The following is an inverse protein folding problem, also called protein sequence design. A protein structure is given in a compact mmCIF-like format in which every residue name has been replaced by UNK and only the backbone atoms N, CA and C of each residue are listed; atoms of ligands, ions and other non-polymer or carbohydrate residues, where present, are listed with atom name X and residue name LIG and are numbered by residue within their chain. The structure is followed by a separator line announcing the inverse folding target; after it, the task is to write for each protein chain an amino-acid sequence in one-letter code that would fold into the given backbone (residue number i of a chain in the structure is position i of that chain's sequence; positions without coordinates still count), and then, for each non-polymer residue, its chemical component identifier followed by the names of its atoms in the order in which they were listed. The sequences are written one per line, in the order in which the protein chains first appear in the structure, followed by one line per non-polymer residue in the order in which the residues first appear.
data_IF_307478637684
#
_entry.id   IF_307478637684
#
_cell.length_a   1.000
_cell.length_b   1.000
_cell.length_c   1.000
_cell.angle_alpha   90.00
_cell.angle_beta   90.00
_cell.angle_gamma   90.00
#
_symmetry.space_group_name_H-M   'P 1'
#
loop_
_entity.id
_entity.type
_entity.pdbx_description
1 polymer ?
#
# COMPACT_ATOMS: atom_id res chain seq x y z
N UNK A 1 0.99 -2.83 22.94
CA UNK A 1 1.91 -2.35 22.12
C UNK A 1 2.27 -0.84 22.51
N UNK A 2 3.06 -0.59 23.42
CA UNK A 2 3.34 0.63 23.89
C UNK A 2 4.30 1.72 22.91
N UNK A 3 3.51 2.62 22.28
CA UNK A 3 4.82 3.97 21.56
C UNK A 3 5.26 4.38 22.29
N UNK A 4 6.73 4.87 22.37
CA UNK A 4 7.21 5.73 22.57
C UNK A 4 7.18 6.98 22.20
N UNK A 5 6.59 8.06 22.56
CA UNK A 5 6.26 9.36 21.76
C UNK A 5 7.64 9.98 22.70
N UNK A 6 8.91 11.00 21.49
CA UNK A 6 9.46 11.46 22.04
C UNK A 6 8.96 12.81 21.64
N UNK A 7 8.76 13.27 22.98
CA UNK A 7 8.00 14.71 22.66
C UNK A 7 9.23 15.85 23.29
N UNK A 8 9.31 16.87 22.25
CA UNK A 8 10.33 17.72 21.78
C UNK A 8 9.37 18.90 22.38
N UNK A 9 9.94 19.78 23.50
CA UNK A 9 8.84 20.60 23.37
C UNK A 9 10.27 22.02 23.58
N UNK A 10 9.61 22.90 22.67
CA UNK A 10 10.42 24.21 22.44
C UNK A 10 10.07 25.18 23.34
N UNK A 11 10.40 26.16 24.03
CA UNK A 11 9.86 27.15 24.96
C UNK A 11 10.28 28.64 24.24
N UNK A 12 9.34 29.19 24.13
CA UNK A 12 10.17 30.49 23.29
C UNK A 12 10.04 31.64 24.88
N UNK A 13 10.85 31.99 24.68
CA UNK A 13 11.06 33.21 26.16
C UNK A 13 10.49 34.09 26.13
N UNK A 14 9.45 33.67 27.48
CA UNK A 14 8.94 34.36 28.14
C UNK A 14 9.86 34.47 29.31
N UNK A 15 10.02 35.87 29.92
CA UNK A 15 11.11 36.43 31.07
C UNK A 15 10.30 35.64 32.43
N UNK A 16 8.73 35.33 31.65
CA UNK A 16 8.29 34.32 33.68
C UNK A 16 8.76 32.75 33.17
N UNK A 17 8.58 32.56 32.32
CA UNK A 17 8.79 30.77 31.86
C UNK A 17 10.27 30.83 32.57
N UNK A 18 11.18 31.73 32.18
CA UNK A 18 12.89 31.58 32.44
C UNK A 18 12.82 31.12 33.71
N UNK A 19 12.10 31.79 34.92
CA UNK A 19 12.41 30.94 35.75
C UNK A 19 11.37 29.57 36.27
N UNK A 20 10.48 29.15 35.89
CA UNK A 20 9.58 28.15 35.66
C UNK A 20 10.44 27.13 35.02
N UNK A 21 11.63 27.40 34.01
CA UNK A 21 12.11 26.49 33.15
C UNK A 21 13.75 26.67 33.77
N UNK A 22 14.36 27.18 34.76
CA UNK A 22 15.48 27.05 35.11
C UNK A 22 16.02 25.92 35.45
N UNK A 23 16.47 25.16 33.97
CA UNK A 23 16.97 23.85 33.95
C UNK A 23 18.36 23.23 34.78
N UNK A 24 18.27 23.96 36.18
CA UNK A 24 20.01 23.58 36.70
C UNK A 24 19.71 21.73 36.73
N UNK A 25 18.01 21.08 36.74
CA UNK A 25 17.83 20.03 36.77
C UNK A 25 17.08 19.42 34.96
N UNK A 26 17.45 19.95 34.71
CA UNK A 26 17.46 19.09 33.19
C UNK A 26 17.68 17.52 32.69
N UNK A 27 16.43 17.42 33.33
CA UNK A 27 16.18 15.44 32.99
C UNK A 27 16.58 15.19 31.91
N UNK A 28 17.63 13.86 32.29
CA UNK A 28 17.78 13.34 30.94
C UNK A 28 16.85 13.39 29.74
N UNK A 29 17.70 14.17 28.56
CA UNK A 29 16.96 13.79 27.43
C UNK A 29 16.63 15.45 27.06
N UNK A 30 16.67 16.37 27.72
CA UNK A 30 16.31 17.69 27.14
C UNK A 30 17.83 18.74 26.69
N UNK A 31 17.31 18.91 26.07
CA UNK A 31 18.32 20.11 25.17
C UNK A 31 18.49 21.76 25.03
N UNK A 32 18.61 22.35 25.21
CA UNK A 32 18.51 24.11 25.13
C UNK A 32 18.83 24.42 24.19
N UNK A 33 17.83 25.19 23.15
CA UNK A 33 18.65 25.99 22.03
C UNK A 33 18.85 27.49 21.93
N UNK A 34 20.19 27.85 21.52
CA UNK A 34 20.13 29.23 21.66
C UNK A 34 19.45 29.82 19.94
N UNK A 35 18.18 30.55 19.84
CA UNK A 35 17.54 31.07 18.72
C UNK A 35 18.74 32.27 17.92
N UNK A 36 20.21 32.36 18.36
CA UNK A 36 20.75 33.17 17.40
C UNK A 36 22.13 31.99 16.82
N UNK A 37 21.95 30.55 16.62
CA UNK A 37 22.38 29.44 15.59
C UNK A 37 21.62 29.47 14.57
N UNK A 38 22.14 29.95 13.67
CA UNK A 38 21.38 29.52 12.30
C UNK A 38 21.81 27.96 11.84
N UNK A 39 21.97 27.28 12.33
CA UNK A 39 22.26 25.72 12.15
C UNK A 39 21.11 24.63 12.48
N UNK A 40 21.31 24.58 11.49
CA UNK A 40 20.76 22.78 11.56
C UNK A 40 20.40 21.82 11.96
N UNK A 41 19.84 21.31 12.61
CA UNK A 41 19.98 20.92 13.84
C UNK A 41 19.41 19.39 13.78
N UNK A 42 20.27 18.25 13.71
CA UNK A 42 19.54 16.93 13.74
C UNK A 42 19.33 15.75 14.82
N UNK A 43 17.91 15.34 14.51
CA UNK A 43 17.58 14.50 15.56
C UNK A 43 17.50 12.80 15.23
N UNK A 44 18.61 12.14 15.18
CA UNK A 44 18.35 11.32 14.77
C UNK A 44 17.35 10.21 15.79
N UNK A 45 16.73 9.45 14.65
CA UNK A 45 16.25 8.42 14.96
C UNK A 45 15.60 7.04 14.25
N UNK A 46 15.66 6.29 15.23
CA UNK A 46 15.62 4.76 14.48
C UNK A 46 14.23 3.91 15.44
N UNK A 47 13.63 3.01 14.55
CA UNK A 47 12.69 2.09 14.78
C UNK A 47 12.51 1.15 13.47
N UNK A 48 12.44 0.02 14.18
CA UNK A 48 11.94 -1.13 13.57
C UNK A 48 9.86 -1.58 12.91
N UNK A 49 10.12 -1.67 11.77
CA UNK A 49 8.54 -2.16 11.56
C UNK A 49 8.72 -3.20 11.60
N UNK A 50 7.33 -3.60 12.79
CA UNK A 50 7.31 -5.38 12.85
C UNK A 50 7.06 -5.85 12.01
N UNK A 51 7.73 -7.38 11.87
CA UNK A 51 7.32 -8.32 10.55
C UNK A 51 5.73 -8.70 10.37
N UNK A 52 4.88 -8.28 11.68
CA UNK A 52 3.68 -8.91 11.23
C UNK A 52 2.49 -7.52 10.53
N UNK A 53 3.03 -6.19 10.44
CA UNK A 53 2.68 -5.46 9.46
C UNK A 53 2.05 -5.59 8.43
N UNK A 54 1.09 -4.67 7.96
CA UNK A 54 0.41 -5.35 7.04
C UNK A 54 1.56 -4.35 5.75
N UNK A 55 1.02 -4.48 4.56
CA UNK A 55 1.86 -3.85 3.28
C UNK A 55 1.13 -2.82 2.90
N UNK A 56 1.57 -1.74 2.93
CA UNK A 56 0.88 -0.72 1.97
C UNK A 56 0.08 -1.27 1.03
N UNK A 57 -1.38 -0.84 1.42
CA UNK A 57 -2.38 -1.45 0.37
C UNK A 57 -3.04 0.02 -0.04
N UNK A 58 -3.34 0.19 -1.42
CA UNK A 58 -4.46 1.18 -1.92
C UNK A 58 -5.47 0.71 -2.44
N UNK A 59 -6.71 0.65 -2.37
CA UNK A 59 -7.46 0.33 -3.30
C UNK A 59 -8.96 1.26 -3.47
N UNK A 60 -10.19 1.20 -3.92
CA UNK A 60 -10.78 1.90 -4.15
C UNK A 60 -11.81 2.27 -3.09
N UNK A 61 -11.77 1.08 -2.28
CA UNK A 61 -12.45 0.83 -1.32
C UNK A 61 -11.67 1.82 0.25
N UNK A 62 -10.42 2.17 0.06
CA UNK A 62 -9.81 2.70 1.50
C UNK A 62 -7.73 1.84 1.28
N UNK A 63 -7.70 2.24 2.55
CA UNK A 63 -6.14 2.56 2.03
C UNK A 63 -5.69 2.30 3.59
N UNK A 64 -4.83 1.43 3.62
CA UNK A 64 -3.47 0.64 4.38
C UNK A 64 -2.25 1.43 4.17
N UNK A 65 -1.83 2.61 5.22
CA UNK A 65 -0.65 3.33 4.53
C UNK A 65 -0.08 3.52 5.76
N UNK A 66 1.01 4.33 5.90
CA UNK A 66 2.17 4.32 6.96
C UNK A 66 2.54 5.71 6.94
N UNK A 67 2.31 7.20 7.74
CA UNK A 67 3.53 7.77 7.60
C UNK A 67 4.47 8.06 8.99
N UNK A 68 5.77 8.68 8.96
CA UNK A 68 6.22 9.50 9.84
C UNK A 68 5.92 10.72 9.96
N UNK A 69 5.30 10.96 11.25
CA UNK A 69 4.49 12.11 11.67
C UNK A 69 5.90 12.97 12.53
N UNK A 70 6.45 14.20 12.05
CA UNK A 70 7.26 14.61 13.19
C UNK A 70 6.30 15.81 13.26
N UNK A 71 6.16 16.28 14.90
CA UNK A 71 5.29 17.08 15.12
C UNK A 71 6.42 17.87 16.40
N UNK A 72 6.43 19.33 16.24
CA UNK A 72 7.21 20.14 17.35
C UNK A 72 6.21 20.84 18.17
N UNK A 73 5.79 20.42 19.53
CA UNK A 73 4.60 20.96 20.35
C UNK A 73 5.78 22.25 20.65
N UNK A 74 5.20 23.69 20.80
CA UNK A 74 6.09 24.72 22.13
C UNK A 74 4.98 24.92 23.08
N UNK A 75 5.52 25.50 23.62
CA UNK A 75 4.56 25.89 25.08
C UNK A 75 4.29 27.28 25.05
N UNK A 76 2.72 27.58 25.35
CA UNK A 76 1.44 28.44 25.16
C UNK A 76 0.17 28.04 24.93
N UNK A 77 -0.60 28.95 25.29
CA UNK A 77 -2.23 28.87 25.30
C UNK A 77 -2.53 29.44 23.62
N UNK A 78 -2.81 28.10 23.40
CA UNK A 78 -3.98 27.76 21.85
C UNK A 78 -2.73 28.03 20.46
N UNK A 79 -2.65 26.58 20.07
CA UNK A 79 -2.18 26.15 18.86
C UNK A 79 -0.68 26.71 18.02
N UNK A 80 0.01 26.09 18.97
CA UNK A 80 1.91 26.19 18.58
C UNK A 80 2.64 24.92 18.37
N UNK A 81 1.20 23.92 17.66
CA UNK A 81 1.76 22.49 17.29
C UNK A 81 2.43 22.41 15.22
N UNK A 82 3.30 22.18 15.30
CA UNK A 82 3.79 22.45 13.80
C UNK A 82 3.83 20.83 13.88
N UNK A 83 3.34 20.45 12.52
CA UNK A 83 3.38 18.85 12.41
C UNK A 83 3.90 18.41 10.87
N UNK A 84 4.08 17.65 10.40
CA UNK A 84 4.86 17.37 8.94
C UNK A 84 4.22 15.87 8.78
N UNK A 85 4.17 15.64 7.61
CA UNK A 85 4.20 13.92 7.54
C UNK A 85 4.64 13.55 6.57
N UNK A 86 5.52 12.61 6.51
CA UNK A 86 6.47 11.64 5.38
C UNK A 86 5.24 10.61 5.25
N UNK A 87 5.07 9.78 3.74
CA UNK A 87 4.40 8.59 3.44
C UNK A 87 5.65 7.94 3.39
N UNK A 88 5.28 6.92 3.94
CA UNK A 88 6.51 5.08 3.89
C UNK A 88 5.66 3.90 3.67
N UNK A 89 5.75 3.67 2.27
CA UNK A 89 5.78 2.50 1.65
C UNK A 89 6.43 0.99 2.29
N UNK A 90 5.25 0.12 2.62
CA UNK A 90 6.02 -1.06 3.30
C UNK A 90 5.60 -2.28 2.68
N UNK A 91 6.66 -2.85 1.81
CA UNK A 91 6.18 -4.31 1.16
C UNK A 91 6.53 -5.51 2.07
N UNK A 92 5.87 -6.40 1.59
CA UNK A 92 6.15 -7.69 2.38
C UNK A 92 6.80 -9.04 1.24
N UNK A 93 8.35 -8.92 2.01
CA UNK A 93 9.10 -10.06 1.08
C UNK A 93 9.21 -11.19 1.74
N UNK A 94 8.67 -12.28 0.69
CA UNK A 94 8.77 -13.66 1.84
C UNK A 94 10.07 -13.98 1.80
N UNK A 95 9.79 -14.27 3.19
CA UNK A 95 11.44 -14.75 3.58
C UNK A 95 11.98 -16.53 3.39
N UNK A 96 13.14 -16.23 2.65
CA UNK A 96 13.09 -17.83 2.11
C UNK A 96 13.02 -18.79 3.23
N UNK A 97 12.32 -20.01 2.41
CA UNK A 97 11.78 -21.22 3.08
C UNK A 97 10.64 -21.08 4.12
N UNK A 98 10.38 -20.14 3.81
CA UNK A 98 8.47 -20.03 4.31
C UNK A 98 7.31 -20.57 2.89
N UNK A 99 6.40 -20.59 3.74
CA UNK A 99 5.12 -21.38 2.68
C UNK A 99 4.82 -20.43 1.89
N UNK A 100 4.93 -18.94 1.94
CA UNK A 100 4.74 -17.84 0.75
C UNK A 100 6.00 -17.98 -0.14
N UNK A 101 6.93 -18.69 0.64
CA UNK A 101 8.41 -18.67 -0.74
C UNK A 101 8.13 -20.13 -1.32
N UNK A 102 8.03 -21.21 -0.83
CA UNK A 102 7.26 -22.72 -1.73
C UNK A 102 6.12 -22.03 -2.48
N UNK A 103 5.23 -21.28 -2.44
CA UNK A 103 4.16 -20.94 -2.91
C UNK A 103 4.27 -20.80 -4.39
N UNK A 104 5.81 -19.82 -4.66
CA UNK A 104 5.84 -19.05 -6.08
C UNK A 104 7.05 -20.09 -6.59
N UNK A 105 6.93 -21.74 -5.95
CA UNK A 105 7.44 -22.38 -6.65
C UNK A 105 7.06 -23.55 -7.31
N UNK A 106 5.48 -23.69 -6.47
CA UNK A 106 4.85 -24.69 -6.60
C UNK A 106 3.63 -24.49 -7.49
N UNK A 107 4.00 -25.50 -8.60
CA UNK A 107 2.81 -25.65 -9.58
C UNK A 107 1.83 -25.73 -9.73
N UNK A 108 1.10 -24.68 -10.56
CA UNK A 108 -0.85 -24.81 -10.40
C UNK A 108 -1.02 -26.00 -11.50
N UNK A 109 -2.01 -26.86 -11.17
CA UNK A 109 -2.76 -27.71 -11.92
C UNK A 109 -4.08 -27.89 -11.79
N UNK A 110 -4.72 -26.93 -12.46
CA UNK A 110 -6.56 -26.77 -12.18
C UNK A 110 -7.16 -28.27 -13.46
N UNK A 111 -8.06 -28.77 -13.15
CA UNK A 111 -8.97 -29.74 -14.03
C UNK A 111 -10.23 -29.37 -14.09
N UNK A 112 -10.87 -29.30 -15.35
CA UNK A 112 -12.32 -29.17 -15.13
C UNK A 112 -12.83 -30.26 -16.10
N UNK A 113 -13.96 -30.73 -15.78
CA UNK A 113 -15.11 -31.57 -16.57
C UNK A 113 -16.34 -30.64 -17.30
N UNK A 114 -16.61 -30.73 -18.10
CA UNK A 114 -18.14 -30.24 -18.88
C UNK A 114 -18.75 -31.64 -18.87
N UNK A 115 -19.41 -32.50 -18.10
CA UNK A 115 -20.38 -33.11 -18.32
C UNK A 115 -19.85 -34.56 -19.04
N UNK A 116 -18.49 -34.89 -19.68
CA UNK A 116 -17.91 -35.73 -20.32
C UNK A 116 -17.89 -35.14 -21.72
N UNK A 117 -18.25 -34.35 -22.23
CA UNK A 117 -17.50 -33.78 -23.21
C UNK A 117 -16.30 -33.32 -23.15
N UNK A 118 -16.24 -31.88 -22.62
CA UNK A 118 -14.84 -31.75 -22.56
C UNK A 118 -13.61 -31.54 -21.87
N UNK A 119 -12.68 -32.06 -21.69
CA UNK A 119 -11.96 -31.48 -20.34
C UNK A 119 -10.75 -30.51 -20.86
N UNK A 120 -11.09 -29.58 -20.00
CA UNK A 120 -9.97 -28.37 -19.66
C UNK A 120 -8.86 -28.96 -18.62
N UNK A 121 -8.00 -28.93 -19.29
CA UNK A 121 -6.79 -28.90 -17.68
C UNK A 121 -5.59 -27.42 -17.98
N UNK A 122 -5.32 -26.87 -17.00
CA UNK A 122 -4.94 -25.66 -16.73
C UNK A 122 -3.46 -26.00 -16.18
N UNK A 123 -2.60 -25.41 -16.72
CA UNK A 123 -1.27 -26.03 -16.31
C UNK A 123 -0.34 -24.52 -15.74
N UNK A 124 -0.12 -23.97 -14.45
CA UNK A 124 1.18 -22.49 -14.75
C UNK A 124 2.22 -23.58 -13.79
N UNK A 125 3.17 -22.40 -13.79
CA UNK A 125 4.86 -22.67 -13.67
C UNK A 125 4.57 -22.61 -11.80
N UNK A 126 4.11 -21.98 -11.80
CA UNK A 126 3.86 -21.01 -10.41
C UNK A 126 2.16 -20.73 -9.74
N UNK A 127 1.65 -21.06 -8.32
CA UNK A 127 0.56 -21.02 -8.15
C UNK A 127 0.72 -19.15 -7.82
N UNK A 128 1.43 -18.66 -7.61
CA UNK A 128 2.00 -17.68 -6.93
C UNK A 128 2.73 -16.43 -8.36
N UNK A 129 2.72 -15.32 -8.37
CA UNK A 129 3.41 -14.76 -9.35
C UNK A 129 3.62 -13.59 -8.82
N UNK A 130 4.69 -12.91 -8.72
CA UNK A 130 5.12 -11.33 -8.87
C UNK A 130 4.97 -10.61 -9.61
N UNK A 131 4.85 -8.97 -9.09
CA UNK A 131 4.44 -8.18 -9.94
C UNK A 131 4.79 -7.85 -11.14
N UNK A 132 6.42 -8.39 -11.52
CA UNK A 132 7.14 -8.08 -12.52
C UNK A 132 7.63 -9.46 -13.87
N UNK A 133 6.36 -10.72 -12.90
CA UNK A 133 6.86 -12.13 -13.54
C UNK A 133 5.80 -12.43 -14.73
N UNK A 134 6.31 -13.33 -15.68
CA UNK A 134 5.31 -13.39 -16.43
C UNK A 134 4.74 -14.48 -16.14
N UNK A 135 3.00 -14.84 -15.97
CA UNK A 135 2.32 -15.64 -15.70
C UNK A 135 2.19 -16.63 -17.17
N UNK A 136 2.67 -17.60 -16.92
CA UNK A 136 2.57 -18.33 -17.99
C UNK A 136 1.65 -19.64 -18.07
N UNK A 137 0.83 -19.22 -18.77
CA UNK A 137 -0.86 -20.35 -18.59
C UNK A 137 -0.58 -21.61 -19.59
N UNK A 138 -0.86 -22.37 -19.70
CA UNK A 138 -0.84 -23.62 -20.35
C UNK A 138 -1.97 -24.36 -20.38
N UNK A 139 -3.18 -23.94 -21.49
CA UNK A 139 -4.30 -25.15 -21.04
C UNK A 139 -4.33 -25.92 -22.44
N UNK A 140 -4.64 -27.28 -21.88
CA UNK A 140 -4.69 -28.31 -22.81
C UNK A 140 -6.76 -29.02 -22.85
N UNK A 141 -7.12 -28.52 -23.77
CA UNK A 141 -8.49 -29.04 -23.81
C UNK A 141 -8.16 -30.77 -25.06
N UNK A 142 -8.75 -31.60 -24.34
CA UNK A 142 -9.17 -32.65 -24.80
C UNK A 142 -10.94 -32.97 -24.74
N UNK A 143 -11.18 -33.06 -26.24
CA UNK A 143 -13.28 -33.60 -26.65
C UNK A 143 -12.55 -35.11 -25.89
N UNK A 144 -14.29 -35.06 -25.31
CA UNK A 144 -14.07 -36.53 -24.72
C UNK A 144 -15.24 -37.27 -25.76
N UNK A 145 -16.26 -36.83 -26.60
CA UNK A 145 -17.06 -37.16 -27.35
C UNK A 145 -16.60 -36.46 -29.16
N UNK A 146 -17.12 -37.48 -30.10
CA UNK A 146 -16.78 -37.14 -31.39
C UNK A 146 -17.20 -35.88 -32.24
N UNK A 147 -16.78 -35.36 -32.70
CA UNK A 147 -17.43 -34.38 -33.63
C UNK A 147 -17.57 -32.59 -32.77
N UNK A 148 -17.20 -32.91 -32.00
CA UNK A 148 -17.12 -31.52 -31.07
C UNK A 148 -15.58 -30.91 -31.53
N UNK A 149 -16.09 -29.80 -32.23
CA UNK A 149 -14.66 -28.45 -32.57
C UNK A 149 -14.88 -27.50 -31.59
N UNK A 150 -13.36 -27.20 -31.12
CA UNK A 150 -13.10 -26.11 -30.16
C UNK A 150 -13.22 -24.98 -31.34
N UNK A 151 -13.78 -23.77 -30.84
CA UNK A 151 -13.76 -22.95 -31.54
C UNK A 151 -12.96 -21.67 -31.01
N UNK A 152 -12.76 -21.16 -29.73
CA UNK A 152 -12.33 -20.53 -28.99
C UNK A 152 -11.80 -20.94 -27.72
N UNK A 153 -11.06 -20.18 -27.20
CA UNK A 153 -10.91 -20.30 -25.91
C UNK A 153 -9.75 -19.25 -24.86
N UNK A 154 -10.64 -18.39 -24.38
CA UNK A 154 -10.24 -17.33 -23.31
C UNK A 154 -9.89 -17.51 -22.12
N UNK A 155 -8.71 -17.31 -21.82
CA UNK A 155 -7.91 -16.51 -20.35
C UNK A 155 -7.94 -15.41 -20.04
N UNK A 156 -8.78 -15.47 -18.55
CA UNK A 156 -9.07 -14.11 -18.07
C UNK A 156 -8.24 -14.00 -16.65
N UNK A 157 -7.51 -13.02 -16.30
CA UNK A 157 -7.09 -12.64 -15.13
C UNK A 157 -7.83 -11.53 -14.13
N UNK A 158 -8.82 -11.85 -12.92
CA UNK A 158 -9.29 -10.94 -12.75
C UNK A 158 -8.95 -10.87 -11.17
N UNK A 159 -8.59 -9.41 -10.55
CA UNK A 159 -9.06 -8.87 -9.04
C UNK A 159 -9.90 -8.74 -8.74
N UNK A 160 -9.66 -9.68 -7.74
CA UNK A 160 -10.98 -9.59 -6.20
C UNK A 160 -10.99 -8.98 -4.88
N UNK A 161 -11.30 -8.14 -5.00
CA UNK A 161 -11.13 -7.11 -3.71
C UNK A 161 -12.28 -7.45 -3.06
N UNK A 162 -12.51 -7.73 -1.31
CA UNK A 162 -13.01 -8.11 -0.87
C UNK A 162 -13.41 -7.15 0.57
N UNK A 163 -13.76 -6.52 1.01
CA UNK A 163 -13.78 -5.63 1.78
C UNK A 163 -15.18 -5.90 2.92
N UNK A 164 -14.85 -6.03 4.35
CA UNK A 164 -15.40 -6.66 5.25
C UNK A 164 -16.23 -5.58 6.10
N UNK A 165 -15.55 -4.36 6.05
CA UNK A 165 -16.15 -3.00 6.72
C UNK A 165 -17.44 -2.61 5.56
N UNK A 166 -17.39 -2.72 4.69
CA UNK A 166 -18.46 -1.73 3.70
C UNK A 166 -19.32 -2.97 3.47
N UNK A 167 -20.37 -2.63 3.94
CA UNK A 167 -21.57 -3.21 3.29
C UNK A 167 -22.31 -2.68 2.24
N UNK A 168 -22.82 -3.20 1.38
CA UNK A 168 -24.23 -3.01 0.56
C UNK A 168 -25.42 -2.52 0.93
N UNK A 169 -26.18 -2.03 0.48
CA UNK A 169 -27.41 -1.55 0.93
C UNK A 169 -28.41 -2.55 1.50
N UNK A 170 -27.67 -4.04 1.06
CA UNK A 170 -28.31 -5.53 1.51
C UNK A 170 -28.12 -5.97 2.74
N UNK A 171 -26.92 -5.16 3.18
CA UNK A 171 -25.82 -5.62 4.42
C UNK A 171 -25.11 -6.73 4.40
N UNK A 172 -24.99 -6.70 2.74
CA UNK A 172 -23.68 -7.70 2.08
C UNK A 172 -22.18 -6.85 2.06
N UNK A 173 -21.03 -7.85 1.90
CA UNK A 173 -19.70 -7.40 1.93
C UNK A 173 -19.65 -6.65 0.47
N UNK A 174 -19.25 -5.57 0.33
CA UNK A 174 -19.13 -4.80 -0.89
C UNK A 174 -17.91 -5.57 -1.31
N UNK A 175 -17.73 -6.46 -2.92
CA UNK A 175 -16.86 -7.13 -3.92
C UNK A 175 -16.67 -6.17 -4.96
N UNK A 176 -15.54 -5.83 -5.30
CA UNK A 176 -15.20 -5.80 -6.42
C UNK A 176 -14.54 -6.84 -7.20
N UNK A 177 -14.45 -6.83 -8.70
CA UNK A 177 -13.65 -7.59 -9.54
C UNK A 177 -13.44 -6.87 -10.77
N UNK A 178 -12.04 -6.25 -10.74
CA UNK A 178 -11.49 -5.58 -11.97
C UNK A 178 -10.26 -6.88 -12.95
N UNK A 179 -11.12 -6.63 -13.78
CA UNK A 179 -10.05 -7.26 -15.09
C UNK A 179 -8.67 -7.03 -15.41
N UNK A 180 -7.98 -7.69 -14.90
CA UNK A 180 -6.18 -7.38 -15.43
C UNK A 180 -5.71 -7.74 -16.58
N UNK A 181 -5.78 -8.57 -17.05
CA UNK A 181 -5.61 -9.21 -18.49
C UNK A 181 -6.50 -9.79 -19.17
N UNK A 182 -6.50 -10.32 -20.57
CA UNK A 182 -7.35 -11.48 -20.98
C UNK A 182 -6.83 -11.76 -22.66
N UNK A 183 -6.51 -12.71 -22.61
CA UNK A 183 -5.64 -13.43 -23.89
C UNK A 183 -6.89 -14.77 -24.26
N UNK A 184 -6.70 -14.53 -25.90
CA UNK A 184 -7.51 -14.95 -26.62
C UNK A 184 -6.84 -15.95 -27.41
N UNK A 185 -7.55 -17.24 -27.78
CA UNK A 185 -7.26 -18.53 -28.95
C UNK A 185 -8.30 -18.42 -29.86
N UNK A 186 -7.89 -18.57 -31.04
CA UNK A 186 -9.27 -19.17 -31.84
C UNK A 186 -8.40 -20.34 -32.75
N UNK A 187 -8.97 -21.49 -32.87
CA UNK A 187 -8.92 -22.67 -33.65
C UNK A 187 -8.64 -22.16 -35.09
N UNK A 188 -8.79 -21.25 -35.77
CA UNK A 188 -7.81 -21.10 -37.35
C UNK A 188 -6.70 -20.30 -36.53
N UNK A 189 -6.33 -19.80 -35.69
CA UNK A 189 -4.56 -19.87 -35.23
C UNK A 189 -3.66 -20.86 -35.36
N UNK A 190 -3.11 -21.62 -35.61
CA UNK A 190 -2.04 -22.54 -35.89
C UNK A 190 -0.69 -22.12 -34.38
N UNK A 191 -0.51 -21.12 -34.47
CA UNK A 191 0.67 -20.25 -33.49
C UNK A 191 0.34 -19.81 -32.39
N UNK A 192 -1.25 -19.83 -31.80
CA UNK A 192 -1.64 -18.81 -30.82
C UNK A 192 -1.15 -19.96 -29.63
N UNK A 193 -0.18 -19.41 -28.97
CA UNK A 193 0.64 -19.39 -27.77
C UNK A 193 -0.60 -18.51 -26.53
N UNK A 194 -0.87 -18.71 -25.79
CA UNK A 194 -1.67 -18.52 -24.36
C UNK A 194 -1.26 -17.68 -23.74
N UNK A 195 -0.52 -16.63 -24.34
CA UNK A 195 0.93 -15.82 -22.91
C UNK A 195 -0.38 -14.36 -22.35
N UNK A 196 -0.08 -14.53 -20.92
CA UNK A 196 -1.05 -13.19 -20.27
C UNK A 196 0.08 -12.49 -19.62
N UNK A 197 -0.11 -11.77 -20.69
CA UNK A 197 1.70 -10.58 -20.12
C UNK A 197 1.02 -9.81 -18.91
N UNK A 198 1.39 -9.98 -17.63
CA UNK A 198 0.78 -9.51 -16.24
C UNK A 198 1.71 -7.83 -16.45
N UNK A 199 1.24 -7.21 -16.94
CA UNK A 199 2.00 -5.66 -17.07
C UNK A 199 0.93 -4.92 -15.77
N UNK A 200 1.41 -5.08 -14.47
CA UNK A 200 0.99 -4.24 -13.37
C UNK A 200 1.14 -2.37 -13.40
N UNK A 201 0.08 -1.89 -14.64
CA UNK A 201 0.14 -0.68 -14.19
C UNK A 201 -0.49 -0.26 -13.06
N UNK A 202 -0.11 -0.42 -11.18
CA UNK A 202 -0.70 0.03 -10.76
C UNK A 202 -0.11 1.42 -10.42
N UNK A 203 -1.59 1.84 -10.14
CA UNK A 203 -1.44 3.58 -10.02
C UNK A 203 -0.44 4.37 -9.16
N UNK A 204 -0.21 3.72 -8.38
CA UNK A 204 1.63 4.05 -7.63
C UNK A 204 2.65 4.06 -7.87
N UNK A 205 3.27 3.14 -9.10
CA UNK A 205 3.79 3.38 -9.80
C UNK A 205 3.84 5.23 -10.58
N UNK A 206 2.85 5.81 -10.94
CA UNK A 206 2.22 6.66 -11.67
C UNK A 206 2.71 7.88 -10.80
N UNK A 207 1.82 7.50 -9.64
CA UNK A 207 2.23 8.89 -8.39
C UNK A 207 3.43 8.66 -7.87
N UNK A 208 4.12 7.41 -7.63
CA UNK A 208 5.65 7.77 -7.37
C UNK A 208 6.46 8.44 -8.37
N UNK A 209 6.13 7.92 -9.48
CA UNK A 209 7.09 8.97 -10.36
C UNK A 209 6.49 10.41 -10.72
N UNK A 210 5.11 10.82 -10.36
CA UNK A 210 4.83 12.05 -11.12
C UNK A 210 5.24 12.80 -9.54
N UNK A 211 5.26 12.69 -8.42
CA UNK A 211 6.06 13.26 -7.18
C UNK A 211 7.26 13.35 -7.10
N UNK A 212 8.09 12.70 -8.34
CA UNK A 212 9.83 12.89 -8.21
C UNK A 212 10.13 13.71 -9.13
N UNK A 213 9.58 14.21 -9.80
CA UNK A 213 9.96 15.37 -11.12
C UNK A 213 9.08 16.47 -11.17
N UNK A 214 8.69 16.88 -9.99
CA UNK A 214 8.31 18.37 -9.41
C UNK A 214 9.56 19.16 -8.42
N UNK A 215 10.51 19.76 -9.00
CA UNK A 215 11.03 21.11 -8.37
C UNK A 215 11.37 21.06 -6.77
N UNK A 216 12.76 20.82 -7.04
CA UNK A 216 13.56 21.60 -6.23
C UNK A 216 13.67 22.65 -6.51
N UNK A 217 13.10 23.88 -6.90
CA UNK A 217 13.17 25.45 -7.29
C UNK A 217 12.69 26.07 -5.87
N UNK A 218 13.06 26.83 -5.00
CA UNK A 218 12.64 27.67 -4.08
C UNK A 218 11.92 27.72 -2.92
N UNK A 219 12.08 28.53 -1.69
CA UNK A 219 11.24 28.34 -0.57
C UNK A 219 9.97 29.01 -1.03
N UNK A 220 9.00 28.30 -0.39
CA UNK A 220 7.68 29.11 -0.41
C UNK A 220 7.44 30.15 0.07
N UNK A 221 6.85 31.17 -0.35
CA UNK A 221 6.09 32.48 0.09
C UNK A 221 4.73 31.50 0.65
N UNK A 222 4.71 32.42 1.75
CA UNK A 222 3.41 32.08 2.48
C UNK A 222 2.15 32.14 1.92
N UNK A 223 0.92 31.28 1.13
CA UNK A 223 0.20 31.20 1.22
C UNK A 223 -1.09 31.09 2.51
N UNK A 224 -2.04 31.52 2.20
CA UNK A 224 -2.83 31.27 3.78
C UNK A 224 -3.77 30.38 3.63
N UNK A 225 -3.99 29.17 4.46
CA UNK A 225 -4.64 27.45 4.75
C UNK A 225 -5.80 28.34 4.53
N UNK A 226 -6.96 27.39 3.32
CA UNK A 226 -8.21 27.14 3.98
C UNK A 226 -8.79 27.04 4.92
N UNK A 227 -9.64 27.15 5.45
CA UNK A 227 -10.63 27.18 6.86
C UNK A 227 -10.80 25.46 6.64
N UNK A 228 -10.36 24.80 7.91
CA UNK A 228 -10.91 23.55 8.61
C UNK A 228 -12.70 22.87 8.04
N UNK A 229 -13.12 22.22 6.82
CA UNK A 229 -14.29 21.90 7.20
C UNK A 229 -14.53 21.18 8.60
N UNK A 230 -16.37 21.58 8.89
CA UNK A 230 -17.05 21.27 9.94
C UNK A 230 -16.82 19.82 10.44
N UNK A 231 -16.54 18.93 10.94
CA UNK A 231 -16.72 17.48 11.12
C UNK A 231 -18.14 17.27 12.77
N UNK A 232 -18.96 16.75 12.48
CA UNK A 232 -20.11 16.61 13.32
C UNK A 232 -19.95 14.83 13.50
N UNK A 233 -19.71 15.38 15.07
CA UNK A 233 -19.37 13.61 15.93
C UNK A 233 -20.71 13.11 16.05
N UNK A 234 -20.81 11.58 15.64
CA UNK A 234 -21.84 10.87 15.69
C UNK A 234 -21.53 10.00 16.60
N UNK A 235 -22.24 10.20 18.23
CA UNK A 235 -22.37 9.80 18.99
C UNK A 235 -23.72 8.53 18.75
N UNK A 236 -22.80 7.13 18.54
CA UNK A 236 -24.50 6.08 18.78
C UNK A 236 -24.06 5.72 20.68
N UNK A 237 -25.77 5.61 20.86
CA UNK A 237 -25.73 5.25 22.45
C UNK A 237 -26.42 3.45 22.12
#
# INVERSE_FOLDING_TARGET
MLWKSQDIVCCRQNPIAKELFSASDARLGYSVWNPSDSDTHEFPFSFVIPGHTHETVNTEFGQIGYELKVTIQTCGFGINTWTQSLPVPVYRVPKEGTSWDYALTDSLRMRADWLGAVELEVLSDSVSVTAKSKLNVRAVIRPLQKSQMLVDIGLRLYEKIKVKAALDRFGDPIKSERLICQSHVRTDDPEGELNLPIYNRSGLDQLLLSNMDDKCEGPPSYFEAPAPPAYTELQVT
#
